data_IF_143752373240
#
_entry.id   IF_143752373240
#
_cell.length_a   1.000
_cell.length_b   1.000
_cell.length_c   1.000
_cell.angle_alpha   90.00
_cell.angle_beta   90.00
_cell.angle_gamma   90.00
#
_symmetry.space_group_name_H-M   'P 1'
#
loop_
_entity.id
_entity.type
_entity.pdbx_description
1 polymer ?
#
# COMPACT_ATOMS: atom_id res chain seq x y z
N UNK A 1 19.92 -3.57 -15.70
CA UNK A 1 18.54 -4.27 -16.50
C UNK A 1 17.53 -3.06 -15.31
N UNK A 2 17.34 -2.26 -15.50
CA UNK A 2 16.38 -1.67 -14.95
C UNK A 2 15.60 -2.13 -13.99
N UNK A 3 15.93 -2.10 -12.97
CA UNK A 3 15.12 -2.69 -11.54
C UNK A 3 14.08 -1.72 -11.53
N UNK A 4 12.35 -2.14 -10.93
CA UNK A 4 11.42 -1.30 -11.00
C UNK A 4 10.44 -2.34 -9.92
N UNK A 5 10.03 -1.19 -8.86
CA UNK A 5 9.24 -2.10 -7.59
C UNK A 5 7.90 -1.57 -8.12
N UNK A 6 6.91 -1.81 -7.95
CA UNK A 6 5.50 -1.85 -7.37
C UNK A 6 5.19 -1.92 -5.57
N UNK A 7 5.10 -0.63 -4.93
CA UNK A 7 4.41 -0.81 -3.97
C UNK A 7 2.99 -0.68 -3.55
N UNK A 8 2.20 -1.76 -3.22
CA UNK A 8 0.75 -1.37 -3.53
C UNK A 8 0.80 -1.83 -1.55
N UNK A 9 0.27 -0.33 -1.22
CA UNK A 9 0.02 -0.21 0.00
C UNK A 9 -1.53 -0.08 0.77
N UNK A 10 -1.45 -1.45 1.73
CA UNK A 10 -3.01 -1.03 2.14
C UNK A 10 -3.05 -0.88 3.34
N UNK A 11 -4.02 0.01 3.72
CA UNK A 11 -4.34 0.98 5.19
C UNK A 11 -5.61 -0.69 5.77
N UNK A 12 -4.52 -0.60 7.42
CA UNK A 12 -5.31 -1.38 8.03
C UNK A 12 -5.11 -2.98 7.83
N UNK A 13 -3.89 -3.86 7.46
CA UNK A 13 -4.35 -4.92 7.30
C UNK A 13 -2.98 -5.94 8.37
N UNK A 14 -3.48 -6.88 9.02
CA UNK A 14 -2.69 -7.57 9.78
C UNK A 14 -2.62 -9.05 9.38
N UNK A 15 -1.69 -9.28 10.44
CA UNK A 15 -1.61 -11.05 10.32
C UNK A 15 -2.16 -11.73 11.83
N UNK A 16 -4.13 -11.56 11.85
CA UNK A 16 -4.79 -12.15 12.06
C UNK A 16 -4.55 -13.66 12.41
N UNK A 17 -6.07 -13.49 13.29
CA UNK A 17 -5.95 -15.46 13.57
C UNK A 17 -6.32 -15.94 12.44
N UNK A 18 -6.11 -17.17 12.22
CA UNK A 18 -6.87 -18.14 11.43
C UNK A 18 -7.64 -18.63 11.34
N UNK A 19 -9.10 -17.93 11.47
CA UNK A 19 -10.65 -18.31 11.97
C UNK A 19 -11.48 -17.63 11.38
N UNK A 20 -11.81 -18.26 10.08
CA UNK A 20 -12.70 -17.32 9.42
C UNK A 20 -14.16 -16.71 9.82
N UNK A 21 -14.45 -17.17 11.21
CA UNK A 21 -15.31 -16.48 11.80
C UNK A 21 -15.34 -15.29 12.11
N UNK A 22 -14.12 -15.02 12.58
CA UNK A 22 -13.28 -13.46 13.39
C UNK A 22 -12.31 -12.86 12.26
N UNK A 23 -11.91 -13.45 11.59
CA UNK A 23 -10.65 -12.65 10.55
C UNK A 23 -11.43 -12.96 8.57
N UNK A 24 -11.84 -11.42 8.80
CA UNK A 24 -12.40 -11.55 7.26
C UNK A 24 -11.24 -11.58 6.22
N UNK A 25 -10.64 -11.74 6.51
CA UNK A 25 -9.00 -12.39 5.41
C UNK A 25 -8.80 -13.73 5.36
N UNK A 26 -9.36 -14.39 6.57
CA UNK A 26 -9.70 -15.93 6.22
C UNK A 26 -10.81 -16.12 5.60
N UNK A 27 -12.00 -15.42 5.93
CA UNK A 27 -13.29 -15.74 5.49
C UNK A 27 -13.65 -15.32 4.10
N UNK A 28 -12.94 -14.37 3.40
CA UNK A 28 -12.76 -13.62 1.75
C UNK A 28 -12.19 -14.83 0.98
N UNK A 29 -13.13 -15.02 -0.02
CA UNK A 29 -12.80 -15.32 -1.51
C UNK A 29 -11.61 -15.24 -2.20
N UNK A 30 -10.00 -15.20 -2.04
CA UNK A 30 -8.75 -15.17 -2.09
C UNK A 30 -8.18 -15.98 -3.19
N UNK A 31 -8.97 -16.52 -4.01
CA UNK A 31 -8.62 -17.37 -5.06
C UNK A 31 -6.60 -17.09 -5.61
N UNK A 32 -6.66 -15.67 -5.62
CA UNK A 32 -5.01 -15.63 -6.06
C UNK A 32 -4.13 -15.57 -4.93
N UNK A 33 -4.63 -15.44 -3.61
CA UNK A 33 -3.32 -15.24 -2.57
C UNK A 33 -3.63 -16.89 -2.22
N UNK A 34 -4.52 -17.20 -2.31
CA UNK A 34 -4.59 -18.90 -1.62
C UNK A 34 -3.92 -19.88 -3.05
N UNK A 35 -3.56 -19.22 -4.12
CA UNK A 35 -3.08 -20.38 -5.33
C UNK A 35 -1.50 -19.85 -4.65
N UNK A 36 -0.77 -18.37 -4.51
CA UNK A 36 0.39 -17.90 -4.51
C UNK A 36 0.93 -18.34 -3.15
N UNK A 37 0.15 -18.55 -1.69
CA UNK A 37 0.67 -18.74 -1.00
C UNK A 37 0.06 -20.46 -0.47
N UNK A 38 -0.61 -21.19 -1.03
CA UNK A 38 -1.10 -22.19 -0.61
C UNK A 38 -2.08 -22.64 0.99
N UNK A 39 -1.91 -21.18 1.33
CA UNK A 39 -2.67 -21.06 2.43
C UNK A 39 -3.76 -19.53 2.60
N UNK A 40 -4.26 -19.45 3.54
CA UNK A 40 -4.86 -18.18 3.73
C UNK A 40 -3.61 -17.29 4.23
N UNK A 41 -3.87 -15.63 3.84
CA UNK A 41 -2.84 -14.63 4.42
C UNK A 41 -3.31 -13.96 6.09
N UNK A 42 -3.31 -15.37 6.77
CA UNK A 42 -2.99 -14.99 8.11
C UNK A 42 -1.80 -15.84 9.07
N UNK A 43 -1.99 -16.08 10.26
CA UNK A 43 -1.65 -16.19 11.45
C UNK A 43 0.12 -16.95 11.13
N UNK A 44 0.66 -15.74 10.12
CA UNK A 44 2.21 -15.82 9.90
C UNK A 44 3.15 -14.69 10.86
N UNK A 45 3.90 -15.93 11.98
CA UNK A 45 4.72 -15.52 12.89
C UNK A 45 6.04 -15.28 12.58
N UNK A 46 6.34 -16.20 11.60
CA UNK A 46 7.86 -16.55 10.90
C UNK A 46 7.85 -16.04 9.68
N UNK A 47 8.86 -15.80 8.44
CA UNK A 47 8.94 -15.77 7.29
C UNK A 47 8.55 -16.91 6.57
N UNK A 48 7.61 -16.96 5.59
CA UNK A 48 6.98 -17.99 4.91
C UNK A 48 7.04 -17.72 3.37
N UNK A 49 7.74 -18.35 2.46
CA UNK A 49 7.94 -18.58 0.96
C UNK A 49 6.89 -19.78 0.30
N UNK A 50 6.47 -19.44 -0.74
CA UNK A 50 5.48 -20.54 -1.32
C UNK A 50 5.86 -19.99 -3.09
N UNK A 51 5.62 -21.16 -3.86
CA UNK A 51 5.41 -20.64 -4.76
C UNK A 51 6.30 -19.11 -5.94
N UNK A 52 7.17 -18.98 -5.53
CA UNK A 52 7.62 -17.59 -5.36
C UNK A 52 7.02 -16.30 -4.84
N UNK A 53 6.34 -16.69 -3.99
CA UNK A 53 5.84 -15.23 -3.17
C UNK A 53 6.82 -15.51 -1.77
N UNK A 54 7.02 -14.19 -0.94
CA UNK A 54 7.76 -14.63 0.18
C UNK A 54 7.02 -13.59 1.11
N UNK A 55 6.69 -13.90 2.07
CA UNK A 55 5.62 -13.18 3.28
C UNK A 55 6.74 -13.01 4.33
N UNK A 56 6.93 -11.64 5.06
CA UNK A 56 7.52 -11.15 5.99
C UNK A 56 6.34 -11.03 6.99
N UNK A 57 6.31 -11.48 7.92
CA UNK A 57 5.56 -10.46 9.23
C UNK A 57 6.73 -9.36 9.54
N UNK A 58 5.85 -8.34 9.62
CA UNK A 58 6.44 -7.00 9.69
C UNK A 58 6.00 -6.65 11.41
N UNK A 59 6.68 -5.93 12.02
CA UNK A 59 6.51 -5.12 13.17
C UNK A 59 6.06 -3.75 12.55
N UNK A 60 5.07 -3.30 13.21
CA UNK A 60 4.10 -2.25 12.96
C UNK A 60 4.24 -1.57 14.51
N UNK A 61 4.41 -2.10 15.33
CA UNK A 61 4.73 -1.70 16.74
C UNK A 61 5.20 -0.84 16.94
N UNK A 62 7.14 -1.30 16.90
CA UNK A 62 7.97 -0.22 16.03
C UNK A 62 8.62 -0.44 17.88
N UNK A 63 8.66 -0.88 19.07
CA UNK A 63 8.40 -0.56 20.20
C UNK A 63 8.01 0.43 21.24
N UNK A 64 7.14 0.96 20.67
CA UNK A 64 6.19 2.38 21.60
C UNK A 64 4.76 1.50 21.76
N UNK A 65 4.76 2.15 23.28
CA UNK A 65 3.75 1.99 23.46
C UNK A 65 2.48 2.79 22.72
N UNK A 66 1.23 1.93 23.33
CA UNK A 66 0.19 1.90 22.57
C UNK A 66 -0.59 0.88 21.47
N UNK A 67 -1.29 1.65 20.71
CA UNK A 67 -1.48 0.93 19.51
C UNK A 67 -1.01 1.49 17.88
N UNK A 68 -0.57 0.91 16.99
CA UNK A 68 -0.17 1.45 15.96
C UNK A 68 -1.31 2.11 15.39
N UNK A 69 -1.10 3.38 14.72
CA UNK A 69 -1.63 3.99 14.15
C UNK A 69 -1.15 4.90 12.52
N UNK A 70 -1.99 5.36 11.69
CA UNK A 70 -1.87 5.03 10.09
C UNK A 70 -1.21 7.25 9.85
N UNK A 71 -0.94 7.69 10.70
CA UNK A 71 -0.07 8.84 10.47
C UNK A 71 1.12 8.85 10.65
N UNK A 72 1.62 8.15 12.01
CA UNK A 72 3.18 7.41 12.10
C UNK A 72 3.19 6.13 11.62
N UNK A 73 2.45 5.46 11.26
CA UNK A 73 2.88 4.17 10.74
C UNK A 73 3.32 4.53 9.44
N UNK A 74 2.29 5.31 8.44
CA UNK A 74 3.08 5.16 7.15
C UNK A 74 4.35 6.28 6.58
N UNK A 75 4.01 7.21 8.42
CA UNK A 75 5.31 8.26 8.12
C UNK A 75 6.75 6.96 8.24
N UNK A 76 6.83 6.34 8.59
CA UNK A 76 7.55 5.04 9.44
C UNK A 76 8.43 4.23 8.01
N UNK A 77 6.99 3.60 7.54
CA UNK A 77 7.17 3.28 6.04
C UNK A 77 7.60 3.61 5.23
N UNK A 78 7.20 5.16 4.66
CA UNK A 78 7.35 6.00 3.46
C UNK A 78 9.02 6.81 3.86
N UNK A 79 9.65 6.50 5.10
CA UNK A 79 11.16 7.25 5.51
C UNK A 79 11.83 6.49 5.41
N UNK A 80 11.46 5.25 6.61
CA UNK A 80 12.00 4.47 7.25
C UNK A 80 12.57 4.94 8.37
N UNK A 81 12.14 5.64 8.89
CA UNK A 81 12.45 5.98 10.56
C UNK A 81 10.97 6.28 11.60
N UNK A 82 11.93 5.50 12.81
CA UNK A 82 10.83 5.36 13.55
C UNK A 82 10.20 6.75 13.91
N UNK A 83 9.33 7.06 13.36
CA UNK A 83 8.01 7.91 13.56
C UNK A 83 7.46 8.29 14.85
N UNK A 84 6.84 7.48 15.22
CA UNK A 84 6.26 7.18 16.52
C UNK A 84 6.95 7.30 17.66
N UNK A 85 8.11 6.87 17.23
CA UNK A 85 9.59 7.19 18.97
C UNK A 85 9.74 8.64 18.11
N UNK A 86 10.15 8.92 17.35
CA UNK A 86 10.75 10.86 16.94
C UNK A 86 9.17 11.56 17.60
N UNK A 87 8.04 11.56 17.74
CA UNK A 87 7.12 12.23 17.97
C UNK A 87 6.57 11.47 19.80
N UNK A 88 7.32 10.68 20.33
CA UNK A 88 6.63 10.16 21.24
C UNK A 88 5.76 9.27 21.83
N UNK A 89 4.78 8.61 20.74
CA UNK A 89 3.42 7.88 20.14
C UNK A 89 2.86 7.48 19.32
N UNK A 90 2.33 7.16 19.04
CA UNK A 90 1.22 6.55 17.76
C UNK A 90 0.23 7.78 17.57
N UNK A 91 0.04 8.11 16.54
CA UNK A 91 -0.88 9.13 15.94
C UNK A 91 -1.64 8.85 14.58
N UNK A 92 -3.01 8.51 14.76
CA UNK A 92 -3.80 8.60 14.01
C UNK A 92 -3.88 9.90 12.94
N UNK A 93 -4.91 9.23 11.86
CA UNK A 93 -5.52 9.77 10.91
C UNK A 93 -4.24 10.86 9.66
N UNK A 94 -3.95 12.12 9.93
CA UNK A 94 -3.11 13.08 8.89
C UNK A 94 -2.15 13.43 9.94
N UNK A 95 -0.63 13.01 9.03
CA UNK A 95 0.60 13.84 9.87
C UNK A 95 0.52 15.53 10.19
N UNK A 96 0.62 15.33 11.13
CA UNK A 96 0.86 16.32 12.17
C UNK A 96 2.20 17.62 11.19
N UNK A 97 2.51 18.46 11.98
CA UNK A 97 3.92 19.04 11.34
C UNK A 97 4.94 18.62 11.16
N UNK A 98 5.57 17.85 12.62
CA UNK A 98 6.52 17.32 12.27
C UNK A 98 6.87 15.93 11.89
N UNK A 99 5.69 15.21 11.68
CA UNK A 99 5.48 14.35 10.62
C UNK A 99 6.20 14.86 9.35
N UNK A 100 4.93 15.79 8.83
CA UNK A 100 5.04 16.41 7.53
C UNK A 100 6.68 17.01 7.19
N UNK A 101 7.58 17.56 8.33
CA UNK A 101 9.04 17.89 8.18
C UNK A 101 9.83 16.46 8.26
N UNK A 102 9.50 15.08 8.70
CA UNK A 102 10.24 13.82 7.95
C UNK A 102 9.74 13.55 6.60
N UNK A 103 8.38 13.40 6.14
CA UNK A 103 7.92 13.67 5.29
C UNK A 103 8.79 13.78 3.64
N UNK A 104 8.54 15.52 4.33
CA UNK A 104 8.93 16.20 3.07
C UNK A 104 10.83 15.38 2.76
N UNK A 105 11.59 15.45 3.66
CA UNK A 105 13.05 15.43 3.91
C UNK A 105 13.59 13.89 3.22
N UNK A 106 12.43 12.68 3.71
CA UNK A 106 13.24 11.51 3.60
C UNK A 106 11.92 10.44 2.88
N UNK A 107 10.88 11.00 2.52
CA UNK A 107 9.81 9.95 1.77
C UNK A 107 10.73 9.29 0.59
N UNK A 108 10.16 7.84 0.39
CA UNK A 108 10.66 6.68 -0.51
C UNK A 108 10.57 7.55 -2.00
N UNK A 109 9.30 8.90 -2.64
CA UNK A 109 9.57 8.88 -3.70
C UNK A 109 10.77 9.68 -3.57
N UNK A 110 11.29 10.90 -3.18
CA UNK A 110 12.46 12.07 -3.22
C UNK A 110 13.78 10.90 -2.84
N UNK A 111 13.68 9.93 -2.19
CA UNK A 111 14.91 9.02 -2.23
C UNK A 111 14.99 8.19 -3.66
N UNK A 112 14.18 8.07 -4.28
CA UNK A 112 14.20 7.60 -5.70
C UNK A 112 14.39 7.82 -6.73
N UNK A 113 14.14 9.24 -6.50
CA UNK A 113 14.04 10.35 -7.25
C UNK A 113 15.88 10.93 -7.55
N UNK A 114 16.45 10.50 -6.47
CA UNK A 114 17.73 11.04 -6.05
C UNK A 114 18.75 9.65 -6.55
N UNK A 115 18.04 8.54 -6.96
CA UNK A 115 19.34 7.69 -7.47
C UNK A 115 18.80 7.78 -9.22
N UNK A 116 18.11 9.12 -9.65
CA UNK A 116 17.37 9.51 -11.20
C UNK A 116 16.44 8.98 -11.47
N UNK A 117 15.63 7.87 -10.70
CA UNK A 117 14.45 7.05 -11.17
C UNK A 117 13.19 7.86 -10.70
N UNK A 118 12.72 7.86 -12.28
CA UNK A 118 11.52 7.90 -12.52
C UNK A 118 10.19 7.28 -11.14
N UNK A 119 9.79 8.00 -10.27
CA UNK A 119 8.36 7.67 -9.57
C UNK A 119 6.88 8.07 -9.88
N UNK A 120 6.00 7.11 -9.64
CA UNK A 120 4.78 7.55 -9.93
C UNK A 120 3.62 7.09 -8.36
N UNK A 121 2.91 8.45 -8.48
CA UNK A 121 1.72 7.88 -7.20
C UNK A 121 0.35 7.45 -8.19
N UNK A 122 0.07 6.02 -8.18
CA UNK A 122 -0.99 5.83 -9.19
C UNK A 122 -2.59 5.79 -8.80
N UNK A 123 -2.69 6.50 -7.48
CA UNK A 123 -3.91 6.85 -7.27
C UNK A 123 -4.80 7.87 -7.88
N UNK A 124 -5.54 7.54 -8.92
CA UNK A 124 -6.85 8.63 -9.22
C UNK A 124 -6.95 10.13 -8.19
N UNK A 125 -6.90 11.38 -8.58
CA UNK A 125 -7.54 11.99 -7.95
C UNK A 125 -8.49 13.13 -8.77
N UNK A 126 -10.04 13.78 -7.89
CA UNK A 126 -10.97 14.25 -8.93
C UNK A 126 -10.96 16.10 -8.41
N UNK A 127 -11.66 16.88 -9.56
CA UNK A 127 -11.74 18.16 -8.78
C UNK A 127 -12.20 17.92 -7.54
N UNK A 128 -13.47 17.80 -7.23
CA UNK A 128 -13.51 17.68 -5.60
C UNK A 128 -13.00 17.61 -4.80
N UNK A 129 -11.67 16.52 -5.07
CA UNK A 129 -10.65 16.80 -4.33
C UNK A 129 -9.65 18.02 -4.03
N UNK A 130 -9.53 18.44 -5.22
CA UNK A 130 -8.56 19.34 -5.25
C UNK A 130 -9.12 20.43 -4.69
N UNK A 131 -10.62 20.95 -5.20
CA UNK A 131 -11.53 21.47 -4.46
C UNK A 131 -11.64 22.25 -3.28
N UNK A 132 -11.68 20.84 -2.63
CA UNK A 132 -11.52 20.35 -0.80
C UNK A 132 -10.27 21.14 -0.26
N UNK A 133 -9.32 20.11 -0.60
CA UNK A 133 -7.93 21.05 -0.67
C UNK A 133 -7.93 22.44 -0.03
N UNK A 134 -7.78 22.76 -1.33
CA UNK A 134 -7.69 24.31 -1.70
C UNK A 134 -8.36 25.44 -1.09
N UNK A 135 -9.75 24.56 -0.59
CA UNK A 135 -11.01 25.17 0.46
C UNK A 135 -10.61 25.30 1.90
N UNK A 136 -9.50 24.10 2.04
CA UNK A 136 -9.02 23.98 3.75
C UNK A 136 -10.04 23.06 4.22
N UNK A 137 -10.95 22.31 3.40
CA UNK A 137 -11.67 21.21 4.13
C UNK A 137 -11.24 20.26 3.71
N UNK A 138 -9.75 19.49 3.52
CA UNK A 138 -9.11 18.52 3.40
C UNK A 138 -7.94 18.07 4.13
N UNK A 139 -7.07 17.57 4.29
CA UNK A 139 -5.60 17.48 4.56
C UNK A 139 -5.23 16.44 3.34
N UNK A 140 -3.86 16.49 2.82
CA UNK A 140 -3.37 15.49 2.26
C UNK A 140 -3.18 14.10 3.74
N UNK A 141 -3.12 13.14 3.07
CA UNK A 141 -2.93 11.69 3.85
C UNK A 141 -1.21 11.83 3.36
N UNK A 142 -0.81 11.45 4.04
CA UNK A 142 0.58 10.83 4.17
C UNK A 142 1.87 10.20 3.00
N UNK A 143 1.09 9.72 2.07
CA UNK A 143 1.46 8.99 0.93
C UNK A 143 1.27 10.43 -0.19
N UNK A 144 0.15 11.02 -0.40
CA UNK A 144 -0.34 11.89 -0.96
C UNK A 144 0.50 13.18 -0.98
N UNK A 145 0.54 13.46 0.35
CA UNK A 145 1.88 14.36 0.73
C UNK A 145 3.04 14.47 0.27
N UNK A 146 3.29 13.22 0.52
CA UNK A 146 4.77 12.98 0.30
C UNK A 146 5.48 12.68 -1.31
N UNK A 147 4.19 12.31 -2.34
CA UNK A 147 4.34 12.35 -3.40
C UNK A 147 4.00 14.02 -4.18
N UNK A 148 3.58 15.06 -3.67
CA UNK A 148 3.36 16.19 -4.43
C UNK A 148 4.95 16.96 -3.51
N UNK A 149 5.39 16.68 -1.87
CA UNK A 149 6.76 16.91 -1.52
C UNK A 149 8.05 16.70 -2.22
N UNK A 150 7.78 15.16 -3.57
CA UNK A 150 8.99 14.87 -3.98
C UNK A 150 8.61 15.30 -5.73
N UNK A 151 7.39 16.29 -5.67
CA UNK A 151 7.23 16.64 -6.96
C UNK A 151 6.54 15.93 -7.99
N UNK A 152 5.59 15.05 -7.02
CA UNK A 152 5.35 13.96 -8.25
C UNK A 152 3.88 14.33 -8.36
N UNK A 153 3.26 14.47 -9.84
CA UNK A 153 2.49 14.93 -10.36
C UNK A 153 1.19 13.80 -9.60
N UNK A 154 -0.04 14.45 -9.53
CA UNK A 154 -1.11 13.66 -8.97
C UNK A 154 -1.86 13.51 -10.50
N UNK A 155 -2.23 12.22 -10.38
CA UNK A 155 -3.32 11.56 -11.29
C UNK A 155 -4.86 11.86 -11.28
N UNK A 156 -5.21 12.34 -12.97
CA UNK A 156 -6.42 13.24 -12.77
C UNK A 156 -7.57 12.11 -13.26
N UNK A 157 -8.74 12.27 -13.15
CA UNK A 157 -9.60 11.64 -14.06
C UNK A 157 -9.81 11.21 -15.55
N UNK A 158 -8.84 11.99 -16.21
CA UNK A 158 -8.84 11.68 -17.62
C UNK A 158 -7.89 11.18 -17.65
N UNK A 159 -6.79 10.74 -16.86
CA UNK A 159 -5.45 9.49 -16.52
C UNK A 159 -6.57 8.25 -15.65
N UNK A 160 -7.80 8.57 -15.28
CA UNK A 160 -8.43 7.79 -15.31
C UNK A 160 -9.20 7.07 -16.19
N UNK A 161 -9.74 7.60 -17.29
CA UNK A 161 -10.43 7.49 -18.33
C UNK A 161 -9.33 6.27 -19.30
N UNK A 162 -8.03 7.09 -19.10
CA UNK A 162 -6.95 6.59 -19.87
C UNK A 162 -6.16 5.24 -19.57
N UNK A 163 -6.48 4.77 -18.22
CA UNK A 163 -6.47 3.38 -17.88
C UNK A 163 -4.57 3.61 -17.51
N UNK A 164 -4.45 4.86 -17.15
CA UNK A 164 -3.21 5.54 -16.50
C UNK A 164 -3.03 6.11 -15.39
N UNK A 165 -3.95 5.42 -14.68
CA UNK A 165 -4.51 5.95 -13.14
C UNK A 165 -5.53 4.22 -12.65
N UNK A 166 -5.69 3.74 -11.20
CA UNK A 166 -6.41 3.44 -10.53
C UNK A 166 -7.31 4.71 -9.48
N UNK A 167 -8.59 4.67 -9.40
CA UNK A 167 -8.99 5.20 -8.43
C UNK A 167 -9.41 3.94 -7.15
N UNK A 168 -9.68 4.58 -5.94
CA UNK A 168 -9.41 4.06 -4.81
C UNK A 168 -10.51 2.51 -4.09
N UNK A 169 -11.56 2.83 -5.35
CA UNK A 169 -12.94 1.77 -5.44
C UNK A 169 -12.57 0.89 -6.04
N UNK A 170 -11.34 0.60 -6.97
CA UNK A 170 -11.06 -0.21 -7.80
C UNK A 170 -11.73 -0.78 -8.84
N UNK A 171 -13.27 0.24 -8.75
CA UNK A 171 -14.12 -0.56 -9.87
C UNK A 171 -14.58 1.01 -10.44
N UNK A 172 -14.08 2.00 -10.51
CA UNK A 172 -14.46 3.40 -10.74
C UNK A 172 -16.22 4.20 -10.52
N UNK A 173 -16.48 2.96 -10.18
CA UNK A 173 -18.37 3.34 -9.20
C UNK A 173 -18.35 4.51 -8.59
N UNK A 174 -17.53 5.03 -7.82
CA UNK A 174 -18.29 6.45 -6.93
C UNK A 174 -18.26 7.34 -7.88
N UNK A 175 -16.47 7.43 -8.34
CA UNK A 175 -16.52 8.70 -9.62
C UNK A 175 -17.56 8.78 -10.86
N UNK A 176 -18.21 7.28 -10.88
CA UNK A 176 -19.55 7.14 -11.96
C UNK A 176 -20.16 7.86 -11.22
N UNK A 177 -20.93 7.43 -9.65
CA UNK A 177 -21.43 8.36 -9.36
C UNK A 177 -21.74 9.95 -8.63
N UNK A 178 -20.47 10.37 -9.04
CA UNK A 178 -20.65 12.13 -9.08
C UNK A 178 -20.95 12.11 -9.82
N UNK A 179 -21.24 11.59 -11.71
CA UNK A 179 -21.17 12.37 -12.54
C UNK A 179 -20.23 12.04 -13.43
N UNK A 180 -19.04 11.77 -13.60
CA UNK A 180 -17.79 10.83 -14.47
C UNK A 180 -18.03 10.45 -15.34
N UNK A 181 -18.07 10.34 -16.36
CA UNK A 181 -18.21 9.94 -17.37
C UNK A 181 -17.08 9.04 -17.62
N UNK A 182 -16.57 7.96 -17.16
CA UNK A 182 -15.79 7.39 -17.14
C UNK A 182 -16.31 5.26 -17.22
N UNK A 183 -15.09 4.47 -18.36
CA UNK A 183 -15.94 3.54 -17.98
C UNK A 183 -15.82 2.46 -16.41
N UNK A 184 -16.88 1.89 -15.92
CA UNK A 184 -16.90 0.56 -14.92
C UNK A 184 -15.38 -0.46 -15.79
N UNK A 185 -14.71 -0.64 -14.32
CA UNK A 185 -13.55 -1.46 -14.60
C UNK A 185 -14.22 -2.62 -13.64
N UNK A 186 -13.36 -3.68 -13.75
CA UNK A 186 -13.50 -4.96 -12.36
C UNK A 186 -12.00 -4.73 -11.70
N UNK A 187 -11.84 -5.11 -9.93
CA UNK A 187 -10.74 -4.65 -9.84
C UNK A 187 -9.57 -5.89 -10.27
N UNK A 188 -10.24 -6.73 -11.48
CA UNK A 188 -9.12 -7.16 -11.51
C UNK A 188 -8.31 -6.48 -12.81
N UNK A 189 -9.25 -5.71 -13.28
CA UNK A 189 -9.08 -5.13 -14.99
C UNK A 189 -7.69 -3.59 -13.70
N UNK A 190 -8.54 -3.29 -13.14
CA UNK A 190 -7.71 -2.35 -12.32
C UNK A 190 -6.18 -2.40 -11.78
N UNK A 191 -5.89 -3.73 -11.86
CA UNK A 191 -4.60 -4.29 -11.58
C UNK A 191 -3.77 -4.65 -12.79
N UNK A 192 -4.48 -4.85 -13.85
CA UNK A 192 -3.45 -4.81 -15.23
C UNK A 192 -3.22 -3.38 -15.41
N UNK A 193 -4.18 -2.08 -14.95
CA UNK A 193 -3.72 -0.81 -15.48
C UNK A 193 -2.68 -0.41 -14.66
N UNK A 194 -2.66 -1.03 -13.11
CA UNK A 194 -1.80 -0.72 -12.21
C UNK A 194 -0.47 -1.44 -13.10
N UNK A 195 -0.19 -2.52 -13.70
CA UNK A 195 1.09 -3.07 -13.81
C UNK A 195 1.30 -2.74 -15.09
N UNK A 196 0.61 -2.01 -16.07
CA UNK A 196 0.92 -1.27 -17.17
C UNK A 196 1.25 0.51 -16.62
N UNK A 197 0.58 0.93 -15.74
CA UNK A 197 1.42 2.03 -15.33
C UNK A 197 2.83 2.00 -14.54
N UNK A 198 3.26 0.66 -13.55
CA UNK A 198 4.54 0.53 -13.00
C UNK A 198 5.32 0.30 -13.82
N UNK A 199 5.35 -0.41 -15.06
CA UNK A 199 6.11 -0.69 -16.35
C UNK A 199 6.66 0.42 -16.23
N UNK A 200 6.60 1.67 -16.46
CA UNK A 200 6.54 3.13 -16.95
C UNK A 200 8.13 3.84 -15.55
N UNK A 201 8.04 3.33 -14.52
CA UNK A 201 9.06 3.90 -13.49
C UNK A 201 9.17 3.04 -12.50
N UNK A 202 10.62 3.69 -12.49
CA UNK A 202 11.34 2.69 -11.50
C UNK A 202 10.50 2.23 -10.06
N UNK A 203 9.83 3.46 -9.48
CA UNK A 203 8.78 3.21 -8.29
C UNK A 203 7.11 3.00 -8.55
N UNK A 204 6.57 2.69 -8.48
CA UNK A 204 5.50 3.12 -8.44
C UNK A 204 4.76 2.68 -7.22
N UNK A 205 3.82 3.45 -6.73
CA UNK A 205 2.79 3.42 -5.20
C UNK A 205 1.58 3.78 -5.56
N UNK A 206 0.73 2.79 -4.89
CA UNK A 206 -0.13 2.30 -5.19
C UNK A 206 -1.42 2.19 -3.70
N UNK A 207 -1.58 3.45 -3.24
CA UNK A 207 -2.61 3.64 -1.85
C UNK A 207 -3.91 2.63 -1.79
N UNK A 208 -4.40 2.06 -1.03
CA UNK A 208 -5.77 1.33 -0.89
C UNK A 208 -6.10 1.33 0.57
N UNK A 209 -7.11 2.05 0.85
CA UNK A 209 -7.44 2.85 2.39
C UNK A 209 -8.92 2.35 2.27
N UNK A 210 -9.28 1.34 1.13
CA UNK A 210 -11.08 0.65 1.93
C UNK A 210 -10.90 -0.12 3.09
N UNK A 211 -9.82 -1.04 2.96
CA UNK A 211 -9.66 -2.16 3.81
C UNK A 211 -10.33 -1.22 5.59
N UNK A 212 -9.23 0.05 5.99
CA UNK A 212 -9.76 0.13 7.69
C UNK A 212 -10.95 0.96 6.97
N UNK A 213 -11.55 1.71 6.01
CA UNK A 213 -12.56 2.22 6.04
C UNK A 213 -13.54 1.30 6.12
N UNK A 214 -14.07 0.51 5.81
CA UNK A 214 -14.66 -1.17 5.92
C UNK A 214 -14.66 -1.51 7.30
N UNK A 215 -13.24 -1.69 8.01
CA UNK A 215 -13.23 -2.16 9.19
C UNK A 215 -14.22 -0.80 10.23
N UNK A 216 -13.61 0.19 10.39
CA UNK A 216 -13.97 1.20 10.51
C UNK A 216 -15.94 1.35 10.50
N UNK A 217 -16.15 0.78 9.53
CA UNK A 217 -17.60 0.71 9.31
C UNK A 217 -18.29 2.14 8.65
N UNK A 218 -17.16 2.84 7.67
CA UNK A 218 -17.11 4.04 7.09
C UNK A 218 -17.92 3.86 5.74
N UNK A 219 -17.62 2.73 5.32
CA UNK A 219 -18.64 2.45 3.98
C UNK A 219 -19.23 0.92 3.59
N UNK A 220 -20.27 0.84 3.00
CA UNK A 220 -20.92 -0.29 2.87
C UNK A 220 -20.49 -1.68 2.66
N UNK A 221 -19.33 -1.55 2.00
CA UNK A 221 -18.66 -2.96 1.55
C UNK A 221 -18.33 -3.41 2.77
N UNK A 222 -18.81 -4.85 2.72
CA UNK A 222 -17.99 -5.60 4.38
C UNK A 222 -16.83 -6.13 3.96
N UNK A 223 -16.01 -6.33 5.01
CA UNK A 223 -14.45 -6.77 5.03
C UNK A 223 -14.42 -7.91 4.53
N UNK A 224 -14.81 -8.79 4.41
CA UNK A 224 -14.60 -10.27 3.52
C UNK A 224 -14.41 -9.52 1.54
N UNK A 225 -15.54 -8.82 1.39
CA UNK A 225 -15.99 -8.67 0.14
C UNK A 225 -14.67 -7.71 -0.40
N UNK A 226 -13.95 -6.75 0.66
CA UNK A 226 -13.20 -5.79 0.08
C UNK A 226 -11.78 -6.59 0.22
N UNK A 227 -11.34 -7.28 0.98
CA UNK A 227 -10.49 -8.50 1.00
C UNK A 227 -10.34 -9.22 -0.38
N UNK A 228 -11.41 -9.49 -1.00
CA UNK A 228 -11.75 -10.11 -2.37
C UNK A 228 -11.51 -9.36 -3.43
N UNK A 229 -11.62 -8.11 -3.40
CA UNK A 229 -11.34 -7.15 -4.02
C UNK A 229 -9.95 -6.23 -4.73
N UNK A 230 -9.22 -6.49 -3.42
CA UNK A 230 -7.43 -6.44 -3.39
C UNK A 230 -7.32 -7.60 -3.74
N UNK A 231 -7.71 -9.38 -3.15
CA UNK A 231 -7.27 -10.30 -3.96
C UNK A 231 -7.15 -10.69 -5.68
N UNK A 232 -8.46 -9.90 -5.64
CA UNK A 232 -8.76 -9.70 -7.48
C UNK A 232 -7.45 -8.33 -8.30
N UNK A 233 -7.44 -7.49 -7.43
CA UNK A 233 -6.62 -6.23 -8.19
C UNK A 233 -5.30 -7.33 -8.07
N UNK A 234 -4.63 -7.69 -6.94
CA UNK A 234 -3.06 -8.51 -7.34
C UNK A 234 -3.53 -9.91 -8.02
N UNK A 235 -4.24 -10.09 -8.52
CA UNK A 235 -4.46 -11.30 -9.46
C UNK A 235 -4.02 -10.31 -10.61
N UNK A 236 -4.94 -9.32 -11.29
CA UNK A 236 -3.96 -8.34 -12.38
C UNK A 236 -2.88 -7.74 -12.34
N UNK A 237 -2.95 -7.50 -11.66
CA UNK A 237 -1.55 -6.90 -11.55
C UNK A 237 -0.22 -8.08 -11.86
N UNK A 238 -0.63 -9.23 -11.51
CA UNK A 238 0.44 -10.15 -11.45
C UNK A 238 0.52 -11.38 -12.67
N UNK A 239 -0.67 -11.02 -13.48
CA UNK A 239 -0.79 -11.69 -14.45
C UNK A 239 -0.41 -10.46 -15.95
N UNK A 240 -0.18 -9.27 -15.27
CA UNK A 240 0.37 -8.27 -16.20
C UNK A 240 2.19 -7.95 -15.90
N UNK A 241 2.23 -8.58 -14.93
CA UNK A 241 3.46 -8.15 -14.76
C UNK A 241 4.61 -8.50 -15.48
N UNK A 242 5.83 -8.41 -15.78
CA UNK A 242 7.16 -9.08 -16.32
C UNK A 242 8.01 -9.45 -14.71
N UNK A 243 7.58 -10.02 -13.66
CA UNK A 243 8.23 -10.25 -12.55
C UNK A 243 9.82 -10.36 -12.74
N UNK A 244 10.25 -10.64 -14.05
CA UNK A 244 11.97 -11.12 -14.24
C UNK A 244 12.39 -9.70 -13.81
N UNK A 245 11.45 -8.76 -14.35
CA UNK A 245 12.39 -7.39 -14.21
C UNK A 245 11.58 -6.80 -12.99
N UNK A 246 10.55 -6.67 -12.61
CA UNK A 246 9.39 -5.69 -10.89
C UNK A 246 9.49 -7.11 -9.73
N UNK A 247 9.53 -6.00 -9.10
CA UNK A 247 9.37 -6.22 -7.73
C UNK A 247 8.14 -5.71 -6.92
N UNK A 248 7.16 -6.66 -7.10
CA UNK A 248 5.72 -6.25 -6.46
C UNK A 248 5.60 -6.78 -5.21
N UNK A 249 5.46 -5.94 -4.19
CA UNK A 249 4.78 -5.42 -2.27
C UNK A 249 3.71 -4.96 -2.51
N UNK A 250 3.39 -5.72 -1.58
CA UNK A 250 2.25 -5.93 -0.80
C UNK A 250 2.24 -5.61 0.17
N UNK A 251 2.13 -4.53 1.27
CA UNK A 251 2.23 -3.96 2.64
C UNK A 251 1.23 -2.87 3.64
N UNK A 252 1.36 -3.08 4.77
CA UNK A 252 0.62 -2.28 5.63
C UNK A 252 0.81 -1.61 6.51
N UNK A 253 0.90 -0.45 7.40
CA UNK A 253 1.25 0.52 8.12
C UNK A 253 0.88 0.17 9.81
N UNK A 254 -0.29 -0.83 9.87
CA UNK A 254 -0.90 -1.36 10.78
C UNK A 254 -2.13 -2.49 10.72
N UNK A 255 -2.18 -3.41 11.49
CA UNK A 255 -3.54 -4.01 11.65
C UNK A 255 -4.67 -3.61 11.93
N UNK A 256 -5.91 -4.08 11.54
CA UNK A 256 -7.51 -3.91 11.54
C UNK A 256 -8.42 -4.69 11.01
N UNK A 257 -8.13 -4.39 9.50
CA UNK A 257 -9.43 -5.37 8.61
C UNK A 257 -9.35 -6.92 9.63
N UNK A 258 -8.26 -7.36 10.08
CA UNK A 258 -8.31 -8.83 10.27
C UNK A 258 -9.00 -9.28 11.34
N UNK A 259 -9.06 -8.81 12.30
CA UNK A 259 -9.91 -9.16 13.64
C UNK A 259 -11.75 -7.97 13.73
N UNK A 260 -12.10 -8.61 13.30
CA UNK A 260 -13.52 -8.47 13.25
C UNK A 260 -14.22 -8.21 14.59
N UNK A 261 -13.60 -8.50 15.69
CA UNK A 261 -14.09 -8.22 17.06
C UNK A 261 -13.98 -7.16 17.41
N UNK A 262 -13.26 -6.47 16.95
CA UNK A 262 -12.94 -5.02 17.60
C UNK A 262 -12.47 -3.84 15.88
N UNK A 263 -13.29 -2.61 16.52
CA UNK A 263 -13.00 -1.15 15.80
C UNK A 263 -12.28 -0.77 15.81
N UNK A 264 -10.69 -1.29 16.85
CA UNK A 264 -9.65 -0.72 16.78
C UNK A 264 -8.53 -1.54 16.21
N UNK A 265 -7.39 -0.60 16.20
CA UNK A 265 -5.99 -0.98 15.24
C UNK A 265 -5.76 -2.41 16.52
N UNK A 266 -5.03 -3.25 15.62
CA UNK A 266 -4.67 -4.31 16.38
C UNK A 266 -3.08 -4.23 16.53
N UNK A 267 -2.45 -5.20 17.67
CA UNK A 267 -0.75 -5.18 17.49
C UNK A 267 -0.26 -6.31 16.21
N UNK A 268 -1.25 -6.79 15.81
CA UNK A 268 -0.98 -7.94 15.35
C UNK A 268 0.36 -7.35 14.20
N UNK A 269 1.09 -8.19 13.57
CA UNK A 269 2.50 -7.95 12.35
C UNK A 269 1.41 -7.77 11.01
N UNK A 270 2.18 -7.18 10.40
CA UNK A 270 1.65 -6.69 9.18
C UNK A 270 2.18 -7.88 7.95
N UNK A 271 1.42 -8.22 6.56
CA UNK A 271 2.04 -8.77 5.84
C UNK A 271 2.75 -7.95 4.86
N UNK A 272 4.01 -8.30 4.99
CA UNK A 272 4.72 -7.73 3.21
C UNK A 272 5.25 -8.65 2.83
N UNK A 273 4.31 -8.86 1.96
CA UNK A 273 4.64 -9.61 0.36
C UNK A 273 5.36 -9.52 -0.74
N UNK A 274 6.26 -10.18 -1.12
CA UNK A 274 7.06 -9.55 -1.99
C UNK A 274 7.34 -10.57 -2.92
N UNK A 275 7.10 -10.20 -4.37
CA UNK A 275 6.93 -11.51 -5.65
C UNK A 275 7.76 -10.69 -6.95
N UNK A 276 8.33 -11.28 -7.04
CA UNK A 276 9.02 -11.47 -8.53
C UNK A 276 10.42 -11.06 -7.90
N UNK A 277 11.12 -10.20 -8.88
CA UNK A 277 12.54 -9.93 -8.89
C UNK A 277 13.14 -9.50 -7.57
N UNK A 278 14.03 -9.43 -7.31
CA UNK A 278 14.58 -8.71 -5.80
C UNK A 278 14.00 -9.34 -4.51
N UNK A 279 12.92 -10.00 -4.22
CA UNK A 279 12.07 -10.56 -3.49
C UNK A 279 12.93 -10.68 -2.26
N UNK A 280 13.93 -11.70 -1.94
CA UNK A 280 14.74 -12.07 -1.09
C UNK A 280 15.40 -10.98 -1.01
N UNK A 281 16.68 -10.91 -1.51
CA UNK A 281 17.51 -9.83 -1.65
C UNK A 281 16.69 -8.45 -0.65
N UNK A 282 15.72 -8.00 -0.55
CA UNK A 282 14.62 -6.98 -0.29
C UNK A 282 14.10 -7.64 1.16
N UNK A 283 13.36 -8.94 0.79
CA UNK A 283 12.65 -9.54 2.40
C UNK A 283 13.78 -10.13 3.57
N UNK A 284 15.04 -10.28 3.15
CA UNK A 284 15.85 -10.47 4.19
C UNK A 284 16.22 -9.07 5.00
N UNK A 285 15.99 -8.27 4.31
CA UNK A 285 16.68 -6.90 4.86
C UNK A 285 15.14 -6.29 6.41
N UNK A 286 14.20 -6.80 6.04
CA UNK A 286 13.04 -6.32 6.92
C UNK A 286 12.86 -7.47 8.12
N UNK A 287 12.10 -6.68 9.27
CA UNK A 287 11.54 -6.95 10.15
C UNK A 287 10.29 -5.73 10.67
N UNK A 288 10.47 -4.33 10.52
CA UNK A 288 9.49 -3.69 10.99
C UNK A 288 9.64 -2.48 9.84
N UNK A 289 8.66 -1.77 10.17
CA UNK A 289 7.91 -0.72 9.15
C UNK A 289 8.87 0.21 8.58
N UNK A 290 10.20 0.69 9.48
CA UNK A 290 11.37 1.40 9.36
C UNK A 290 12.13 0.60 8.35
N UNK A 291 12.32 -0.97 7.58
CA UNK A 291 12.90 -1.29 7.08
C UNK A 291 12.68 -1.46 5.86
N UNK A 292 11.19 -1.55 5.31
CA UNK A 292 10.75 -1.26 3.95
C UNK A 292 11.41 -0.64 3.11
N UNK A 293 11.07 1.18 3.19
CA UNK A 293 11.53 1.95 2.21
C UNK A 293 13.21 1.65 2.13
N UNK A 294 14.40 1.56 2.87
CA UNK A 294 15.43 1.27 3.35
C UNK A 294 15.90 0.26 2.40
N UNK A 295 15.11 -1.09 2.26
CA UNK A 295 15.58 -2.31 1.65
C UNK A 295 15.07 -1.80 0.11
N UNK A 296 14.25 -1.53 0.18
CA UNK A 296 13.57 -1.11 -1.48
C UNK A 296 14.69 0.09 -1.79
N UNK A 297 15.19 1.53 -1.43
CA UNK A 297 15.83 1.68 -2.42
C UNK A 297 17.60 1.57 -1.91
N UNK A 298 17.68 0.48 -1.50
CA UNK A 298 18.77 -0.11 -1.31
C UNK A 298 19.06 -0.76 -2.68
N UNK A 299 18.09 -1.77 -2.49
CA UNK A 299 17.89 -2.68 -3.74
C UNK A 299 17.67 -2.03 -5.39
N UNK A 300 16.82 -0.94 -4.75
CA UNK A 300 17.17 -0.15 -6.56
C UNK A 300 17.71 0.88 -6.65
N UNK A 301 19.13 1.15 -5.87
CA UNK A 301 20.29 1.68 -6.18
C UNK A 301 21.40 0.73 -6.74
N UNK A 302 21.35 -0.69 -6.42
CA UNK A 302 21.98 -1.70 -7.01
C UNK A 302 22.66 -1.86 -8.48
N UNK A 303 21.53 -1.02 -8.95
CA UNK A 303 20.97 -1.32 -10.69
C UNK A 303 21.75 -0.24 -11.29
N UNK A 304 21.73 1.03 -10.50
CA UNK A 304 23.05 2.12 -10.97
C UNK A 304 24.42 1.90 -11.05
N UNK A 305 24.98 0.47 -10.10
CA UNK A 305 26.15 0.94 -9.83
C UNK A 305 27.33 -0.09 -11.07
N UNK A 306 26.90 -0.38 -12.29
CA UNK A 306 27.87 -1.13 -13.11
C UNK A 306 27.31 -0.25 -14.11
#
# INVERSE_FOLDING_TARGET
MNRQALLLFVDGLGLGAEDPTLNPVVAAHTPCLDALLGRKLAGLTARYEHNGALVVPTDATLGVSGLPQSATGQTALLTGLNAPQLVGRHITAFPTKALRELLMEHNIFSRVKALGGDVALANAYTEEYFARVKAGKMRHAAITFSALAAGVSLRSVEDLVAGRAVFHDLTNARPRSWGYDIPEITPHQAGTNLAALAGGYRLTLFEFFMTDLSAHHRIDQPPAAVVAMLDALLAGVLEATDLSRMLVVLTSDHGNIEDGRVDTHTRNPIPTLLIGRGRRDVGEKIASLTDITPALVGWLAEDIGH
#
